data_IF_291012787440
#
_entry.id   IF_291012787440
#
_cell.length_a   1.000
_cell.length_b   1.000
_cell.length_c   1.000
_cell.angle_alpha   90.00
_cell.angle_beta   90.00
_cell.angle_gamma   90.00
#
_symmetry.space_group_name_H-M   'P 1'
#
loop_
_entity.id
_entity.type
_entity.pdbx_description
1 polymer ?
#
# COMPACT_ATOMS: atom_id res chain seq x y z
N UNK A 1 -19.91 13.24 -12.94
CA UNK A 1 -19.43 12.05 -12.29
C UNK A 1 -19.41 12.58 -10.69
N UNK A 2 -20.75 12.26 -9.82
CA UNK A 2 -20.52 12.63 -8.32
C UNK A 2 -19.39 11.98 -7.48
N UNK A 3 -18.60 12.71 -7.16
CA UNK A 3 -17.75 12.60 -6.51
C UNK A 3 -18.23 11.71 -5.32
N UNK A 4 -18.29 10.65 -4.41
CA UNK A 4 -18.98 10.19 -3.29
C UNK A 4 -18.00 10.15 -2.14
N UNK A 5 -18.14 11.05 -1.18
CA UNK A 5 -17.72 11.33 -0.21
C UNK A 5 -17.06 10.09 0.67
N UNK A 6 -16.36 10.08 1.64
CA UNK A 6 -15.78 8.87 2.00
C UNK A 6 -16.56 9.58 3.54
N UNK A 7 -17.53 8.66 4.37
CA UNK A 7 -18.42 8.95 5.12
C UNK A 7 -17.42 9.16 6.32
N UNK A 8 -17.55 10.24 7.45
CA UNK A 8 -16.71 10.41 8.78
C UNK A 8 -16.43 9.30 9.71
N UNK A 9 -17.59 8.24 9.84
CA UNK A 9 -17.64 7.77 10.37
C UNK A 9 -16.32 5.89 9.82
N UNK A 10 -16.00 6.18 8.43
CA UNK A 10 -15.00 5.49 7.95
C UNK A 10 -13.85 5.70 8.30
N UNK A 11 -13.46 7.39 8.07
CA UNK A 11 -12.44 7.90 7.97
C UNK A 11 -11.84 7.61 9.89
N UNK A 12 -12.68 8.10 10.57
CA UNK A 12 -12.56 7.61 12.05
C UNK A 12 -11.95 6.11 12.39
N UNK A 13 -12.57 5.35 11.73
CA UNK A 13 -12.43 3.89 11.25
C UNK A 13 -10.78 3.41 11.10
N UNK A 14 -10.70 4.47 10.00
CA UNK A 14 -9.15 3.86 9.70
C UNK A 14 -8.20 4.44 10.46
N UNK A 15 -8.85 5.41 11.00
CA UNK A 15 -7.85 6.13 12.19
C UNK A 15 -7.61 5.29 13.53
N UNK A 16 -8.36 4.49 13.93
CA UNK A 16 -8.68 3.40 15.25
C UNK A 16 -8.02 2.29 14.85
N UNK A 17 -7.70 1.92 13.22
CA UNK A 17 -7.27 1.01 13.28
C UNK A 17 -5.71 1.35 12.56
N UNK A 18 -5.21 2.57 12.51
CA UNK A 18 -3.54 3.49 12.49
C UNK A 18 -3.47 2.57 13.94
N UNK A 19 -3.90 3.07 15.05
CA UNK A 19 -3.97 3.31 16.36
C UNK A 19 -3.40 1.92 16.69
N UNK A 20 -4.46 0.76 16.21
CA UNK A 20 -4.09 -0.61 16.97
C UNK A 20 -2.74 -1.01 16.49
N UNK A 21 -2.53 -0.58 15.06
CA UNK A 21 -0.91 -1.18 14.46
C UNK A 21 -0.07 -0.45 14.40
N UNK A 22 -0.14 0.49 14.65
CA UNK A 22 0.91 1.12 15.87
C UNK A 22 1.27 0.64 16.86
N UNK A 23 0.59 0.33 17.83
CA UNK A 23 0.71 -0.47 19.18
C UNK A 23 1.28 -2.07 18.86
N UNK A 24 0.73 -2.81 17.40
CA UNK A 24 1.55 -3.85 17.18
C UNK A 24 2.39 -3.73 16.79
N UNK A 25 3.31 -2.86 15.85
CA UNK A 25 4.14 -2.99 15.40
C UNK A 25 5.30 -2.35 16.65
N UNK A 26 5.01 -1.10 17.41
CA UNK A 26 5.60 -1.35 18.45
C UNK A 26 5.98 -2.10 19.62
N UNK A 27 4.99 -3.48 19.59
CA UNK A 27 5.62 -4.56 20.19
C UNK A 27 6.38 -5.40 19.28
N UNK A 28 6.04 -5.79 17.74
CA UNK A 28 7.11 -6.45 16.96
C UNK A 28 8.34 -6.39 16.46
N UNK A 29 8.13 -4.98 16.33
CA UNK A 29 9.37 -4.16 16.14
C UNK A 29 10.30 -3.43 16.65
N UNK A 30 11.57 -3.67 16.92
CA UNK A 30 12.09 -2.05 17.25
C UNK A 30 12.23 -0.94 16.82
N UNK A 31 12.36 -0.84 15.72
CA UNK A 31 12.38 0.31 14.96
C UNK A 31 11.95 -0.12 13.40
N UNK A 32 10.26 0.04 13.47
CA UNK A 32 9.75 -0.01 12.06
C UNK A 32 10.08 0.84 11.24
N UNK A 33 10.60 0.08 10.41
CA UNK A 33 10.73 0.83 8.47
C UNK A 33 10.03 0.58 7.85
N UNK A 34 9.94 1.55 6.84
CA UNK A 34 8.79 1.87 5.66
C UNK A 34 9.74 2.11 4.50
N UNK A 35 9.71 1.18 3.29
CA UNK A 35 9.73 2.06 2.25
C UNK A 35 8.66 2.38 0.73
N UNK A 36 8.30 3.64 0.24
CA UNK A 36 7.80 3.93 -0.22
C UNK A 36 7.91 4.40 -1.93
N UNK A 37 8.20 3.41 -2.69
CA UNK A 37 8.42 3.69 -4.27
C UNK A 37 7.65 4.06 -5.07
N UNK A 38 7.35 4.79 -5.87
CA UNK A 38 6.68 5.53 -6.92
C UNK A 38 7.13 5.61 -8.26
N UNK A 39 6.45 4.87 -9.12
CA UNK A 39 6.60 4.36 -10.98
C UNK A 39 5.12 5.27 -11.12
N UNK A 40 5.37 6.71 -11.45
CA UNK A 40 3.89 7.53 -12.26
C UNK A 40 3.65 8.45 -12.61
N UNK A 41 2.52 8.88 -12.40
CA UNK A 41 2.54 10.38 -12.27
C UNK A 41 2.42 11.52 -11.04
N UNK A 42 1.84 12.71 -11.29
CA UNK A 42 1.87 13.50 -9.92
C UNK A 42 0.34 12.85 -9.18
N UNK A 43 -0.75 12.14 -9.73
CA UNK A 43 -1.64 11.56 -9.08
C UNK A 43 -1.09 10.32 -7.98
N UNK A 44 -0.07 9.51 -8.62
CA UNK A 44 0.90 8.36 -7.73
C UNK A 44 1.30 9.01 -7.12
N UNK A 45 2.26 9.92 -7.09
CA UNK A 45 2.78 11.23 -6.09
C UNK A 45 2.30 10.98 -4.80
N UNK A 46 0.86 11.81 -5.27
CA UNK A 46 -0.25 12.57 -4.37
C UNK A 46 -0.83 11.28 -3.31
N UNK A 47 -0.88 9.90 -3.94
CA UNK A 47 -1.52 8.98 -3.21
C UNK A 47 -0.16 8.25 -2.55
N UNK A 48 1.31 8.13 -3.09
CA UNK A 48 2.28 7.47 -1.88
C UNK A 48 2.52 8.56 -1.21
N UNK A 49 2.08 10.00 -1.28
CA UNK A 49 2.43 11.49 0.09
C UNK A 49 1.23 10.51 1.27
N UNK A 50 0.30 10.24 0.56
CA UNK A 50 -1.32 9.63 1.39
C UNK A 50 -0.78 8.51 2.16
N UNK A 51 -0.18 7.38 1.35
CA UNK A 51 0.28 6.29 1.95
C UNK A 51 1.53 6.44 3.09
N UNK A 52 2.26 7.46 2.77
CA UNK A 52 3.79 7.87 3.97
C UNK A 52 2.67 8.33 5.29
N UNK A 53 1.84 8.84 5.03
CA UNK A 53 1.05 9.85 6.02
C UNK A 53 0.55 8.82 7.37
N UNK A 54 -0.20 7.68 6.15
CA UNK A 54 -1.03 6.29 7.18
C UNK A 54 0.49 5.54 7.82
N UNK A 55 1.39 5.02 7.22
CA UNK A 55 2.57 4.58 7.95
C UNK A 55 3.49 5.42 8.41
N UNK A 56 3.16 6.41 8.64
CA UNK A 56 4.01 7.45 9.72
C UNK A 56 2.84 7.22 10.92
N UNK A 57 1.48 7.35 10.94
CA UNK A 57 0.48 7.12 11.96
C UNK A 57 0.84 5.84 12.23
N UNK A 58 1.04 5.04 12.07
CA UNK A 58 1.34 3.86 12.24
C UNK A 58 2.89 3.39 12.88
N UNK A 59 3.40 4.17 13.29
CA UNK A 59 4.72 4.62 13.88
C UNK A 59 5.60 3.91 13.03
N UNK A 60 5.80 3.86 11.62
CA UNK A 60 7.08 3.30 10.63
C UNK A 60 7.78 5.12 10.19
N UNK A 61 9.25 4.61 10.39
CA UNK A 61 10.08 5.63 9.24
C UNK A 61 10.44 5.36 8.57
N UNK A 62 10.80 5.90 7.48
CA UNK A 62 11.06 5.67 6.45
C UNK A 62 12.63 5.71 5.88
N UNK A 63 12.84 4.79 4.88
CA UNK A 63 14.32 4.32 4.64
C UNK A 63 14.02 4.45 3.09
N UNK A 64 15.05 4.24 2.04
CA UNK A 64 15.68 3.97 0.88
C UNK A 64 15.96 2.77 0.36
N UNK A 65 16.42 1.96 1.69
CA UNK A 65 16.67 0.51 1.61
C UNK A 65 15.82 -0.27 1.58
N UNK A 66 15.37 -0.47 0.63
CA UNK A 66 14.49 -1.97 0.54
C UNK A 66 15.02 -3.20 0.87
N UNK A 67 15.85 -3.51 1.66
CA UNK A 67 16.59 -4.47 2.10
C UNK A 67 16.46 -4.32 3.73
N UNK A 68 15.86 -3.30 4.21
CA UNK A 68 16.21 -3.01 6.22
C UNK A 68 14.75 -2.58 6.06
N UNK A 69 13.46 -2.43 4.82
CA UNK A 69 12.30 -2.11 5.26
C UNK A 69 11.70 -2.93 5.53
N UNK A 70 10.98 -3.12 6.86
CA UNK A 70 9.86 -4.17 6.93
C UNK A 70 8.44 -4.05 6.28
N UNK A 71 8.33 -2.88 6.02
CA UNK A 71 7.16 -2.55 4.45
C UNK A 71 7.76 -1.93 3.43
N UNK A 72 7.24 -2.69 2.47
CA UNK A 72 7.99 -1.70 1.05
C UNK A 72 6.39 -2.20 0.18
N UNK A 73 6.00 -0.79 -0.27
CA UNK A 73 5.16 -0.20 -0.71
C UNK A 73 5.34 0.54 -2.17
N UNK A 74 4.68 -0.05 -3.34
CA UNK A 74 5.50 -0.03 -4.75
C UNK A 74 3.73 0.18 -5.72
N UNK A 75 3.79 2.25 -5.39
CA UNK A 75 3.32 2.22 -6.41
C UNK A 75 2.90 2.70 -7.88
N UNK A 76 1.92 2.23 -8.62
CA UNK A 76 2.16 2.30 -9.93
C UNK A 76 1.41 2.69 -10.60
N UNK A 77 1.67 3.08 -11.79
CA UNK A 77 0.99 3.66 -13.15
C UNK A 77 1.01 2.90 -14.24
N UNK A 78 -0.20 3.00 -15.01
CA UNK A 78 -0.70 1.77 -16.24
C UNK A 78 -0.45 2.79 -17.24
N UNK A 79 0.27 3.96 -17.41
CA UNK A 79 0.04 4.62 -18.28
C UNK A 79 1.19 4.35 -19.90
N UNK A 80 2.02 3.89 -19.32
CA UNK A 80 3.36 3.26 -20.19
C UNK A 80 3.80 1.66 -20.06
N UNK A 81 3.47 1.68 -21.61
CA UNK A 81 3.94 0.02 -21.33
C UNK A 81 5.01 -0.42 -21.35
N UNK A 82 6.32 0.66 -21.34
CA UNK A 82 7.31 0.22 -21.20
C UNK A 82 7.78 0.24 -19.37
N UNK A 83 6.75 0.64 -18.39
CA UNK A 83 6.77 1.24 -17.01
C UNK A 83 6.42 0.03 -17.24
N UNK A 84 5.68 -0.65 -16.70
CA UNK A 84 5.17 -2.01 -16.00
C UNK A 84 5.81 -2.95 -15.93
N UNK A 85 6.63 -3.21 -17.46
CA UNK A 85 7.83 -4.16 -17.44
C UNK A 85 9.04 -3.76 -16.65
N UNK A 86 9.34 -2.33 -16.08
CA UNK A 86 10.45 -2.26 -15.38
C UNK A 86 10.13 -2.41 -13.96
N UNK A 87 8.54 -2.00 -13.61
CA UNK A 87 8.06 -2.06 -12.10
C UNK A 87 7.61 -3.62 -11.88
N UNK A 88 7.42 -4.37 -12.85
CA UNK A 88 7.50 -5.69 -12.71
C UNK A 88 8.96 -6.00 -12.18
N UNK A 89 9.54 -5.76 -13.17
CA UNK A 89 11.26 -6.15 -12.69
C UNK A 89 11.79 -5.83 -11.34
N UNK A 90 11.49 -4.71 -10.72
CA UNK A 90 11.99 -4.25 -9.52
C UNK A 90 10.87 -5.17 -8.65
N UNK A 91 9.22 -5.29 -8.98
CA UNK A 91 8.93 -6.18 -7.87
C UNK A 91 9.80 -7.71 -7.51
N UNK A 92 9.60 -8.19 -8.99
CA UNK A 92 10.84 -9.19 -8.86
C UNK A 92 11.84 -9.34 -8.21
N UNK A 93 12.71 -8.18 -8.23
CA UNK A 93 13.90 -8.42 -7.19
C UNK A 93 13.62 -8.46 -5.94
N UNK A 94 12.47 -7.85 -5.31
CA UNK A 94 12.01 -7.93 -3.55
C UNK A 94 11.73 -9.26 -3.47
N UNK A 95 12.11 -10.46 -4.43
CA UNK A 95 11.87 -11.51 -4.11
C UNK A 95 13.17 -11.82 -3.34
N UNK A 96 14.17 -11.39 -3.31
CA UNK A 96 15.45 -11.61 -2.67
C UNK A 96 15.70 -11.19 -1.36
N UNK A 97 14.75 -9.67 -1.35
CA UNK A 97 14.74 -9.00 0.57
C UNK A 97 13.80 -9.92 0.99
N UNK A 98 12.75 -10.53 0.58
CA UNK A 98 11.74 -11.61 1.24
C UNK A 98 12.66 -12.70 1.28
N UNK A 99 13.21 -13.45 0.67
CA UNK A 99 13.68 -14.31 1.20
C UNK A 99 14.78 -14.06 2.19
N UNK A 100 15.48 -12.82 2.60
CA UNK A 100 16.30 -12.58 3.74
C UNK A 100 15.60 -12.04 5.18
N UNK A 101 14.24 -11.45 4.58
CA UNK A 101 13.25 -11.46 5.67
C UNK A 101 11.83 -11.67 5.37
N UNK A 102 11.49 -13.16 6.08
CA UNK A 102 10.25 -13.74 5.35
C UNK A 102 8.83 -12.54 6.06
N UNK A 103 9.50 -12.08 6.83
CA UNK A 103 7.96 -10.84 7.50
C UNK A 103 8.30 -10.01 7.43
N UNK A 104 9.04 -9.19 5.99
CA UNK A 104 8.74 -8.05 5.26
C UNK A 104 7.41 -8.26 4.69
N UNK A 105 6.59 -7.13 4.81
CA UNK A 105 5.10 -6.64 4.01
C UNK A 105 5.70 -6.08 2.73
N UNK A 106 5.30 -6.92 1.57
CA UNK A 106 5.15 -6.23 0.38
C UNK A 106 3.99 -5.99 -0.27
N UNK A 107 3.71 -4.75 -0.61
CA UNK A 107 2.47 -4.10 -1.44
C UNK A 107 2.80 -3.55 -2.75
N UNK A 108 2.21 -3.95 -3.87
CA UNK A 108 1.83 -3.10 -4.96
C UNK A 108 0.39 -2.63 -5.58
N UNK A 109 0.69 -1.20 -4.70
CA UNK A 109 -0.15 -0.47 -5.55
C UNK A 109 -0.43 0.47 -6.81
N UNK A 110 -1.95 1.41 -6.53
CA UNK A 110 -1.95 2.33 -7.90
C UNK A 110 -2.29 1.89 -9.50
N UNK A 111 -2.03 2.78 -10.27
CA UNK A 111 -3.45 2.46 -11.18
C UNK A 111 -2.79 0.66 -12.19
N UNK A 112 -1.61 0.36 -12.05
CA UNK A 112 -1.50 -0.91 -12.76
C UNK A 112 -1.85 -1.93 -12.25
N UNK A 113 -2.06 -1.92 -10.70
CA UNK A 113 -2.92 -3.37 -9.95
C UNK A 113 -4.26 -3.10 -10.46
N UNK A 114 -4.48 -2.04 -10.93
CA UNK A 114 -6.44 -2.58 -11.38
C UNK A 114 -6.36 -2.76 -12.89
N UNK A 115 -5.44 -2.44 -13.92
CA UNK A 115 -5.53 -3.20 -14.90
C UNK A 115 -5.89 -4.63 -15.44
N UNK A 116 -6.62 -4.76 -16.32
CA UNK A 116 -7.45 -6.17 -16.32
C UNK A 116 -6.53 -6.95 -16.42
N UNK A 117 -6.62 -8.42 -15.63
CA UNK A 117 -5.50 -9.49 -15.33
C UNK A 117 -4.76 -9.44 -15.15
N UNK A 118 -4.35 -8.18 -13.90
CA UNK A 118 -2.44 -7.26 -13.47
C UNK A 118 -3.20 -8.22 -11.64
N UNK A 119 -3.74 -8.18 -11.25
CA UNK A 119 -3.97 -8.85 -10.31
C UNK A 119 -4.00 -9.88 -10.12
N UNK A 120 -4.31 -11.05 -10.85
CA UNK A 120 -4.72 -12.51 -11.52
C UNK A 120 -2.50 -12.84 -11.39
N UNK A 121 -2.08 -12.13 -12.59
CA UNK A 121 -0.42 -12.12 -12.88
C UNK A 121 0.11 -11.66 -11.88
N UNK A 122 0.04 -11.13 -11.49
CA UNK A 122 0.68 -10.81 -9.64
C UNK A 122 0.38 -12.08 -8.76
N UNK A 123 -0.46 -12.25 -8.51
CA UNK A 123 -1.19 -13.79 -7.60
C UNK A 123 -0.06 -14.78 -8.38
N UNK A 124 -0.10 -14.75 -9.33
CA UNK A 124 0.67 -16.23 -9.84
C UNK A 124 2.04 -16.27 -9.95
N UNK A 125 2.96 -14.66 -10.29
CA UNK A 125 4.11 -14.71 -11.08
C UNK A 125 4.76 -13.92 -9.65
N UNK A 126 4.23 -13.47 -8.45
CA UNK A 126 4.98 -12.86 -7.81
C UNK A 126 4.57 -13.27 -6.06
N UNK A 127 4.48 -14.32 -5.81
CA UNK A 127 3.73 -15.13 -4.75
C UNK A 127 4.42 -14.99 -3.18
N UNK A 128 5.41 -13.88 -3.21
CA UNK A 128 5.59 -12.87 -2.16
C UNK A 128 5.15 -11.28 -2.14
N UNK A 129 4.45 -11.27 -2.57
CA UNK A 129 3.59 -9.73 -2.87
C UNK A 129 2.19 -10.49 -1.42
N UNK A 130 2.29 -9.57 -0.59
CA UNK A 130 1.48 -10.10 0.27
C UNK A 130 -0.19 -8.69 0.11
N UNK A 131 -0.10 -7.65 -0.27
CA UNK A 131 -1.04 -6.91 -0.47
C UNK A 131 -1.14 -6.32 -1.83
N UNK A 132 -2.04 -6.67 -2.71
CA UNK A 132 -2.28 -5.64 -3.96
C UNK A 132 -3.86 -4.70 -4.15
N UNK A 133 -3.86 -3.71 -3.91
CA UNK A 133 -4.55 -2.59 -4.88
C UNK A 133 -4.67 -1.60 -5.25
N UNK A 134 -5.65 -1.65 -6.16
CA UNK A 134 -5.94 -0.30 -6.76
C UNK A 134 -6.41 1.42 -5.88
N UNK A 135 -6.09 2.81 -6.69
CA UNK A 135 -6.17 3.58 -6.44
C UNK A 135 -7.39 4.29 -5.55
N UNK A 136 -8.30 3.12 -6.03
CA UNK A 136 -9.53 3.63 -5.12
C UNK A 136 -9.79 2.56 -3.87
N UNK A 137 -9.14 1.93 -3.48
CA UNK A 137 -8.88 0.85 -1.69
C UNK A 137 -7.85 1.94 -1.41
N UNK A 138 -6.81 2.57 -1.40
CA UNK A 138 -5.81 3.31 -1.43
C UNK A 138 -6.30 3.87 0.31
N UNK A 139 -7.57 4.58 0.39
CA UNK A 139 -7.52 4.95 1.59
C UNK A 139 -8.21 3.91 3.11
N UNK A 140 -8.42 2.58 2.50
CA UNK A 140 -8.62 1.75 3.41
C UNK A 140 -7.06 0.92 3.75
N UNK A 141 -6.01 1.04 3.10
CA UNK A 141 -4.92 0.89 3.44
C UNK A 141 -4.35 0.22 4.90
N UNK A 142 -4.52 1.01 6.02
CA UNK A 142 -5.16 0.65 7.06
C UNK A 142 -5.41 -0.94 7.46
N UNK A 143 -6.84 -0.62 6.61
CA UNK A 143 -7.81 -2.08 7.15
C UNK A 143 -6.84 -3.13 6.49
N UNK A 144 -6.56 -2.66 5.35
CA UNK A 144 -6.34 -4.12 4.17
C UNK A 144 -4.83 -4.81 4.78
N UNK A 145 -3.88 -3.55 5.20
CA UNK A 145 -2.62 -4.06 6.47
C UNK A 145 -3.08 -5.12 7.49
N UNK A 146 -4.45 -4.41 8.11
CA UNK A 146 -4.58 -5.28 9.07
C UNK A 146 -4.94 -6.59 9.21
N UNK A 147 -5.98 -6.71 8.07
CA UNK A 147 -6.58 -8.01 7.15
C UNK A 147 -5.49 -9.16 6.71
N UNK A 148 -4.24 -8.74 6.55
CA UNK A 148 -3.12 -9.39 5.86
C UNK A 148 -2.57 -9.78 7.39
N UNK A 149 -2.59 -8.85 8.54
CA UNK A 149 -1.26 -9.08 9.60
C UNK A 149 -2.54 -10.64 10.22
N UNK A 150 -3.91 -9.89 10.35
CA UNK A 150 -4.73 -10.91 11.22
C UNK A 150 -4.76 -12.74 10.42
N UNK A 151 -5.02 -12.88 9.49
CA UNK A 151 -5.66 -13.81 8.33
C UNK A 151 -4.05 -14.43 7.93
N UNK A 152 -3.04 -13.34 8.13
CA UNK A 152 -1.35 -14.47 7.71
C UNK A 152 -2.03 -15.01 5.72
N UNK A 153 -2.90 -14.16 5.23
CA UNK A 153 -3.20 -14.67 4.42
C UNK A 153 -2.99 -13.17 3.19
N UNK A 154 -2.44 -13.17 1.73
CA UNK A 154 -2.37 -12.15 1.04
C UNK A 154 -3.30 -12.10 0.77
N UNK A 155 -4.21 -10.17 0.74
CA UNK A 155 -4.86 -9.78 0.01
C UNK A 155 -4.78 -8.91 -0.92
N UNK A 156 -6.10 -8.77 -1.96
CA UNK A 156 -5.90 -8.67 -3.56
C UNK A 156 -7.20 -7.71 -3.03
N UNK A 157 -7.30 -6.59 -3.49
CA UNK A 157 -8.41 -5.81 -3.82
C UNK A 157 -9.36 -6.14 -5.19
N UNK A 158 -9.68 -6.72 -5.57
CA UNK A 158 -10.12 -6.14 -6.61
C UNK A 158 -11.94 -5.09 -6.79
N UNK A 159 -11.55 -4.70 -8.23
CA UNK A 159 -12.61 -3.70 -8.30
C UNK A 159 -14.21 -4.56 -8.58
N UNK A 160 -14.16 -5.86 -9.09
CA UNK A 160 -15.22 -6.06 -8.71
C UNK A 160 -16.21 -6.24 -7.87
N UNK A 161 -15.68 -6.26 -6.30
CA UNK A 161 -16.49 -6.38 -5.24
C UNK A 161 -16.61 -4.83 -4.22
N UNK A 162 -15.93 -3.73 -5.08
CA UNK A 162 -15.97 -2.10 -4.05
C UNK A 162 -17.14 -2.01 -5.04
N UNK A 163 -18.21 -1.88 -4.56
CA UNK A 163 -19.16 0.01 -4.44
C UNK A 163 -18.46 1.07 -4.06
N UNK A 164 -17.95 1.67 -4.90
CA UNK A 164 -16.99 2.42 -4.06
C UNK A 164 -17.69 4.06 -3.93
N UNK A 165 -17.48 5.00 -2.54
CA UNK A 165 -17.65 5.96 -2.59
C UNK A 165 -16.40 6.89 -3.38
N UNK A 166 -16.34 7.30 -4.33
CA UNK A 166 -15.28 7.97 -5.18
C UNK A 166 -14.38 8.77 -4.01
N UNK A 167 -13.39 9.09 -3.73
CA UNK A 167 -12.21 8.90 -3.02
C UNK A 167 -11.91 10.95 -3.07
N UNK A 168 -12.20 11.71 -2.25
CA UNK A 168 -11.37 12.62 -1.88
C UNK A 168 -10.94 12.99 -0.46
N UNK A 169 -9.45 11.71 -0.27
CA UNK A 169 -9.17 11.70 0.91
C UNK A 169 -7.74 12.88 0.60
N UNK A 170 -8.54 14.26 0.87
CA UNK A 170 -7.61 15.08 0.94
C UNK A 170 -7.71 15.98 2.32
N UNK A 171 -7.75 14.94 3.47
CA UNK A 171 -7.53 15.66 4.74
C UNK A 171 -7.20 14.66 5.64
N UNK A 172 -6.85 12.98 5.11
CA UNK A 172 -6.59 12.30 6.07
C UNK A 172 -5.43 12.39 7.17
N UNK A 173 -4.27 12.77 6.27
CA UNK A 173 -3.02 12.54 7.22
C UNK A 173 -2.32 14.03 6.47
N UNK A 174 -2.55 15.01 6.76
CA UNK A 174 -1.71 16.27 6.71
C UNK A 174 -1.20 16.07 8.37
N UNK A 175 0.06 15.85 8.65
CA UNK A 175 0.59 15.76 9.30
C UNK A 175 2.23 16.94 9.18
N UNK A 176 2.11 18.17 9.83
CA UNK A 176 2.92 18.80 9.62
C UNK A 176 4.70 18.11 8.96
N UNK A 177 4.79 18.69 7.89
CA UNK A 177 6.47 18.22 7.49
C UNK A 177 7.34 19.25 8.63
N UNK A 178 7.79 18.49 9.21
CA UNK A 178 8.87 18.84 10.00
C UNK A 178 10.34 18.62 9.89
#
# INVERSE_FOLDING_TARGET
MKRTEIPVEEIERQRQICARLREHFKTALPHPLAMVDTYGCQQNEADSERLRGMLAEMGFVFTDDEAAADIVVVNTCAVREHAEMRVLGNVGALSHTKRANRDQIIVVCGCMAQAPGMAERIRRSYPYVDLVFGPQAAWRFPELLERRLLTKKRVFEDRSKAEMPNNQVSNVCRLPCV
#
